data_IF_055595833917
#
_entry.id   IF_055595833917
#
_cell.length_a   1.000
_cell.length_b   1.000
_cell.length_c   1.000
_cell.angle_alpha   90.00
_cell.angle_beta   90.00
_cell.angle_gamma   90.00
#
_symmetry.space_group_name_H-M   'P 1'
#
loop_
_entity.id
_entity.type
_entity.pdbx_description
1 polymer ?
#
# COMPACT_ATOMS: atom_id res chain seq x y z
N UNK A 1 0.43 -12.61 -10.52
CA UNK A 1 -0.29 -11.26 -9.99
C UNK A 1 0.72 -10.23 -10.46
N UNK A 2 0.40 -9.74 -11.58
CA UNK A 2 0.77 -8.47 -12.05
C UNK A 2 0.89 -8.18 -13.54
N UNK A 3 -0.08 -7.37 -13.98
CA UNK A 3 -0.14 -7.19 -15.30
C UNK A 3 0.09 -5.62 -15.72
N UNK A 4 1.58 -4.78 -15.87
CA UNK A 4 2.02 -4.07 -15.86
C UNK A 4 1.54 -3.89 -17.09
N UNK A 5 0.98 -2.66 -17.69
CA UNK A 5 0.10 -2.42 -19.19
C UNK A 5 0.70 -0.74 -19.15
N UNK A 6 1.74 -1.18 -19.76
CA UNK A 6 2.57 0.22 -20.56
C UNK A 6 1.56 0.23 -21.75
N UNK A 7 0.90 1.50 -21.93
CA UNK A 7 0.84 1.93 -23.47
C UNK A 7 1.67 2.68 -24.53
N UNK A 8 2.48 2.79 -25.25
CA UNK A 8 3.27 3.67 -24.75
C UNK A 8 3.43 4.57 -26.02
N UNK A 9 2.17 4.83 -26.42
CA UNK A 9 1.64 6.11 -27.29
C UNK A 9 1.48 7.13 -27.13
N UNK A 10 0.80 7.17 -25.81
CA UNK A 10 0.21 8.22 -25.27
C UNK A 10 1.03 8.68 -23.20
N UNK A 11 2.23 8.29 -23.44
CA UNK A 11 2.98 8.22 -22.05
C UNK A 11 1.57 7.96 -20.64
N UNK A 12 0.65 7.36 -21.30
CA UNK A 12 -0.28 6.66 -20.02
C UNK A 12 0.16 6.03 -19.39
N UNK A 13 0.37 5.09 -17.91
CA UNK A 13 0.22 4.55 -17.30
C UNK A 13 -0.95 3.55 -16.41
N UNK A 14 -1.48 2.26 -16.69
CA UNK A 14 -2.16 1.50 -16.00
C UNK A 14 -1.85 0.16 -15.14
N UNK A 15 -2.58 0.17 -14.25
CA UNK A 15 -1.96 -0.63 -13.06
C UNK A 15 -3.47 -1.72 -13.33
N UNK A 16 -3.44 -2.69 -13.53
CA UNK A 16 -4.12 -4.14 -14.25
C UNK A 16 -3.95 -5.22 -13.27
N UNK A 17 -5.11 -5.79 -13.01
CA UNK A 17 -5.19 -7.14 -12.49
C UNK A 17 -6.18 -8.06 -12.43
N UNK A 18 -6.07 -9.04 -12.58
CA UNK A 18 -6.61 -10.16 -13.04
C UNK A 18 -6.50 -11.38 -12.06
N UNK A 19 -7.70 -11.96 -11.08
CA UNK A 19 -7.76 -13.21 -10.49
C UNK A 19 -8.44 -14.89 -11.58
N UNK A 20 -8.03 -15.71 -11.61
CA UNK A 20 -8.60 -16.70 -12.28
C UNK A 20 -10.00 -16.73 -11.01
N UNK A 21 -10.21 -16.47 -10.03
CA UNK A 21 -11.79 -16.85 -9.90
C UNK A 21 -12.60 -15.94 -10.10
N UNK A 22 -13.94 -16.35 -10.11
CA UNK A 22 -14.92 -15.51 -10.95
C UNK A 22 -15.40 -14.56 -9.50
N UNK A 23 -15.13 -14.76 -8.62
CA UNK A 23 -15.53 -14.03 -7.85
C UNK A 23 -15.10 -12.25 -7.86
N UNK A 24 -16.57 -11.80 -7.83
CA UNK A 24 -15.56 -10.06 -7.95
C UNK A 24 -14.81 -9.63 -6.97
N UNK A 25 -13.68 -9.04 -7.57
CA UNK A 25 -12.52 -8.58 -6.80
C UNK A 25 -11.94 -6.93 -7.41
N UNK A 26 -12.29 -6.10 -6.72
CA UNK A 26 -11.94 -4.59 -6.53
C UNK A 26 -11.27 -3.97 -5.80
N UNK A 27 -10.33 -2.71 -6.56
CA UNK A 27 -9.68 -1.96 -5.35
C UNK A 27 -10.87 -0.90 -4.69
N UNK A 28 -10.64 -0.33 -3.76
CA UNK A 28 -11.48 1.02 -3.00
C UNK A 28 -10.74 1.91 -2.15
N UNK A 29 -10.94 2.91 -2.38
CA UNK A 29 -10.71 3.60 -0.96
C UNK A 29 -11.92 3.66 -0.06
N UNK A 30 -11.39 3.68 0.93
CA UNK A 30 -12.27 3.60 2.08
C UNK A 30 -12.81 5.09 3.01
N UNK A 31 -13.53 4.73 4.24
CA UNK A 31 -13.73 6.42 4.48
C UNK A 31 -12.45 7.01 4.97
N UNK A 32 -11.49 6.16 5.63
CA UNK A 32 -10.47 6.82 5.93
C UNK A 32 -9.00 6.96 5.05
N UNK A 33 -9.58 7.17 3.79
CA UNK A 33 -8.50 7.28 2.70
C UNK A 33 -7.31 5.89 1.88
N UNK A 34 -7.48 5.02 2.91
CA UNK A 34 -6.82 3.88 2.42
C UNK A 34 -7.68 3.13 1.44
N UNK A 35 -6.57 2.67 0.64
CA UNK A 35 -6.48 1.63 -0.33
C UNK A 35 -6.92 0.43 -0.08
N UNK A 36 -8.34 -0.60 -0.57
CA UNK A 36 -8.21 -1.59 -0.23
C UNK A 36 -8.49 -2.47 -0.79
N UNK A 37 -8.14 -3.90 -0.95
CA UNK A 37 -8.86 -4.98 -2.13
C UNK A 37 -9.76 -5.13 -1.26
N UNK A 38 -11.08 -5.54 -1.95
CA UNK A 38 -12.71 -6.32 -1.72
C UNK A 38 -12.56 -7.33 -2.55
N UNK A 39 -12.78 -8.30 -1.86
CA UNK A 39 -13.36 -9.81 -2.39
C UNK A 39 -14.82 -9.67 -2.17
N UNK A 40 -15.61 -9.97 -3.40
CA UNK A 40 -17.14 -10.45 -2.84
C UNK A 40 -16.99 -11.60 -3.38
N UNK A 41 -17.31 -12.47 -2.29
CA UNK A 41 -17.93 -13.99 -2.58
C UNK A 41 -19.12 -14.53 -2.15
N UNK A 42 -20.47 -14.99 -2.63
CA UNK A 42 -21.64 -15.37 -1.93
C UNK A 42 -21.98 -14.38 -0.73
N UNK A 43 -21.87 -13.19 -0.88
CA UNK A 43 -22.59 -11.98 -0.38
C UNK A 43 -21.71 -11.88 0.87
N UNK A 44 -20.38 -12.29 1.03
CA UNK A 44 -19.63 -11.77 1.76
C UNK A 44 -18.58 -10.37 1.20
N UNK A 45 -18.28 -10.04 1.98
CA UNK A 45 -18.17 -8.86 1.74
C UNK A 45 -16.58 -8.45 2.32
N UNK A 46 -15.08 -9.21 2.24
CA UNK A 46 -14.33 -9.23 2.92
C UNK A 46 -13.05 -8.31 2.11
N UNK A 47 -12.72 -7.46 2.90
CA UNK A 47 -11.11 -7.06 3.00
C UNK A 47 -10.06 -7.91 3.18
N UNK A 48 -9.68 -8.11 2.35
CA UNK A 48 -8.16 -9.39 2.05
C UNK A 48 -7.07 -8.53 1.90
N UNK A 49 -6.95 -7.32 1.17
CA UNK A 49 -5.94 -6.55 1.33
C UNK A 49 -5.74 -5.01 1.69
N UNK A 50 -4.92 -4.76 2.10
CA UNK A 50 -5.02 -3.39 2.67
C UNK A 50 -3.51 -2.26 2.17
N UNK A 51 -3.53 -1.36 1.44
CA UNK A 51 -2.07 -0.68 1.30
C UNK A 51 -1.50 0.15 2.69
N UNK A 52 -2.25 0.62 3.54
CA UNK A 52 -1.55 1.14 4.88
C UNK A 52 -2.11 -0.19 5.46
N UNK A 53 -1.21 -0.97 6.59
CA UNK A 53 -0.75 -1.92 7.46
C UNK A 53 -0.21 -1.54 8.91
N UNK A 54 0.60 -0.61 8.66
CA UNK A 54 0.73 -0.40 10.09
C UNK A 54 1.34 1.90 9.71
N UNK A 55 1.90 2.10 10.86
CA UNK A 55 2.22 3.25 10.69
C UNK A 55 3.33 3.38 9.43
N UNK A 56 4.28 3.13 9.81
CA UNK A 56 5.55 3.02 8.40
C UNK A 56 4.94 2.95 7.18
N UNK A 57 3.49 2.67 6.48
CA UNK A 57 3.01 2.63 5.26
C UNK A 57 2.77 3.80 4.85
N UNK A 58 2.62 4.83 6.08
CA UNK A 58 2.57 6.42 6.02
C UNK A 58 3.57 7.38 4.99
N UNK A 59 3.24 7.93 4.44
CA UNK A 59 4.59 8.68 3.25
C UNK A 59 5.15 9.67 4.53
N UNK A 60 6.33 9.63 4.55
CA UNK A 60 7.12 10.24 5.23
C UNK A 60 6.90 10.42 6.88
N UNK A 61 6.80 8.94 7.56
CA UNK A 61 6.55 9.02 8.93
C UNK A 61 7.60 9.17 9.86
N UNK A 62 8.95 9.00 9.57
CA UNK A 62 10.13 8.97 10.19
C UNK A 62 11.01 10.33 9.76
N UNK A 63 10.37 10.80 8.58
CA UNK A 63 10.98 12.62 8.16
C UNK A 63 12.07 11.72 7.46
N UNK A 64 13.00 12.67 6.91
CA UNK A 64 14.31 13.06 6.16
C UNK A 64 15.36 11.92 6.58
N UNK A 65 15.68 11.54 6.16
CA UNK A 65 17.10 10.28 6.97
C UNK A 65 16.56 9.40 7.73
N UNK A 66 15.56 9.44 8.47
CA UNK A 66 14.37 8.64 9.22
C UNK A 66 14.94 6.77 8.51
N UNK A 67 14.29 5.49 8.84
CA UNK A 67 13.91 4.64 8.48
C UNK A 67 12.90 4.46 9.69
N UNK A 68 11.72 3.38 9.09
CA UNK A 68 10.57 3.18 10.06
C UNK A 68 10.61 1.39 9.99
N UNK A 69 11.10 0.66 11.42
CA UNK A 69 10.29 -0.60 11.47
C UNK A 69 9.05 -0.70 12.77
N UNK A 70 7.87 -0.77 12.22
CA UNK A 70 6.62 -1.48 13.61
C UNK A 70 7.47 -2.23 14.64
N UNK A 71 8.00 -2.80 14.54
CA UNK A 71 8.58 -3.84 15.63
C UNK A 71 9.82 -3.07 16.44
N UNK A 72 10.07 -1.56 15.79
CA UNK A 72 10.85 -1.33 16.92
C UNK A 72 9.99 -0.41 18.25
N UNK A 73 10.68 -0.02 18.78
CA UNK A 73 9.90 1.23 20.00
C UNK A 73 11.30 2.24 20.25
N UNK A 74 11.57 3.57 19.86
CA UNK A 74 10.37 4.18 18.84
C UNK A 74 10.83 3.58 17.45
N UNK A 75 9.52 3.45 16.48
CA UNK A 75 9.40 2.76 15.23
C UNK A 75 10.16 3.39 14.38
N UNK A 76 10.90 4.96 14.86
CA UNK A 76 11.77 5.62 13.93
C UNK A 76 12.98 5.72 14.37
N UNK A 77 13.98 5.11 13.65
CA UNK A 77 15.13 4.81 13.80
C UNK A 77 16.16 6.51 12.73
N UNK A 78 17.22 6.34 12.80
CA UNK A 78 18.45 7.47 11.66
C UNK A 78 18.74 6.53 10.78
N UNK A 79 19.19 6.66 9.61
CA UNK A 79 19.99 5.87 8.72
C UNK A 79 21.31 6.02 9.93
N UNK A 80 22.00 5.04 9.23
CA UNK A 80 23.46 4.30 9.63
C UNK A 80 24.37 6.02 9.34
N UNK A 81 24.75 6.51 10.23
CA UNK A 81 25.55 7.93 10.17
C UNK A 81 24.94 8.79 10.42
N UNK A 82 23.55 9.44 10.59
CA UNK A 82 22.96 10.43 11.14
C UNK A 82 22.44 10.24 12.56
N UNK A 83 22.15 11.66 13.32
CA UNK A 83 21.87 11.38 14.35
C UNK A 83 20.53 12.70 14.39
N UNK A 84 19.31 12.34 15.77
CA UNK A 84 18.31 13.57 15.46
C UNK A 84 18.93 14.53 16.12
N UNK A 85 18.23 15.88 14.85
CA UNK A 85 17.91 16.89 15.39
C UNK A 85 17.43 17.52 16.75
N UNK A 86 17.69 17.84 17.70
CA UNK A 86 17.44 18.05 18.54
C UNK A 86 16.61 19.55 18.23
#
# INVERSE_FOLDING_TARGET
MQLFRKNSQDGNFYLTFAYEDKALSYFALNSQGNLVLKYMSNGFKDVVWSALHSECDVYGKCGAFGTCDPKNTPICSCFQGFEPNN
#
